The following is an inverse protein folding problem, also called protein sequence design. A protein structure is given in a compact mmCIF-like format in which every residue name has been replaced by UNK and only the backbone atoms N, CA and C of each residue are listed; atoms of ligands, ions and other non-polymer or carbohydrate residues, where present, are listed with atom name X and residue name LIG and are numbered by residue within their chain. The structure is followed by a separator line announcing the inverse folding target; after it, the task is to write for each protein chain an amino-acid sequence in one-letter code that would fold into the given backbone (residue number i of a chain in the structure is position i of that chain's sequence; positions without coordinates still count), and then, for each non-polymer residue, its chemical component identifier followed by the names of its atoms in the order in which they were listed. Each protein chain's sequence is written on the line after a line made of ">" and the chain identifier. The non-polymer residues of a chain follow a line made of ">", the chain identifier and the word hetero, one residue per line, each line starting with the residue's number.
data_IF_099816855012
#
_entry.id   IF_099816855012
#
_cell.length_a   1.000
_cell.length_b   1.000
_cell.length_c   1.000
_cell.angle_alpha   90.00
_cell.angle_beta   90.00
_cell.angle_gamma   90.00
#
_symmetry.space_group_name_H-M   'P 1'
#
loop_
_entity.id
_entity.type
_entity.pdbx_description
1 polymer ?
#
# COMPACT_ATOMS: atom_id res chain seq x y z
N UNK A 1 -29.46 -13.46 28.07
CA UNK A 1 -28.98 -12.48 27.37
C UNK A 1 -27.94 -11.83 26.95
N UNK A 2 -27.08 -12.84 27.37
CA UNK A 2 -25.04 -12.44 27.51
C UNK A 2 -24.49 -12.65 25.92
N UNK A 3 -25.08 -13.52 25.46
CA UNK A 3 -24.41 -14.13 24.29
C UNK A 3 -23.85 -13.11 23.12
N UNK A 4 -25.06 -12.26 22.98
CA UNK A 4 -25.33 -10.80 21.50
C UNK A 4 -24.25 -10.19 21.97
N UNK A 5 -24.19 -9.31 22.86
CA UNK A 5 -23.59 -8.43 23.61
C UNK A 5 -22.35 -8.38 23.26
N UNK A 6 -21.42 -9.61 24.09
CA UNK A 6 -19.88 -10.54 23.98
C UNK A 6 -19.37 -10.54 22.03
N UNK A 7 -20.53 -10.68 21.47
CA UNK A 7 -20.01 -10.92 19.54
C UNK A 7 -20.55 -9.15 19.34
N UNK A 8 -21.09 -8.62 19.42
CA UNK A 8 -20.99 -7.04 18.92
C UNK A 8 -20.13 -6.21 19.55
N UNK A 9 -19.55 -7.05 21.10
CA UNK A 9 -18.16 -5.84 21.43
C UNK A 9 -16.92 -6.55 20.76
N UNK A 10 -16.67 -7.89 20.45
CA UNK A 10 -15.68 -8.41 19.55
C UNK A 10 -15.39 -7.82 18.53
N UNK A 11 -16.74 -7.30 17.25
CA UNK A 11 -16.77 -6.85 16.06
C UNK A 11 -16.50 -5.13 16.07
N UNK A 12 -16.98 -4.17 17.38
CA UNK A 12 -16.48 -2.90 17.81
C UNK A 12 -15.28 -2.98 17.69
N UNK A 13 -14.70 -4.50 18.48
CA UNK A 13 -13.12 -3.69 18.97
C UNK A 13 -12.29 -4.07 17.51
N UNK A 14 -12.49 -5.41 16.72
CA UNK A 14 -12.39 -5.43 15.33
C UNK A 14 -12.55 -4.29 14.19
N UNK A 15 -13.24 -3.57 14.41
CA UNK A 15 -13.94 -1.99 13.47
C UNK A 15 -12.56 -1.31 14.44
N UNK A 16 -12.28 -0.79 15.80
CA UNK A 16 -12.07 -0.03 16.16
C UNK A 16 -10.35 -0.51 15.74
N UNK A 17 -9.95 -1.48 15.94
CA UNK A 17 -8.32 -1.67 15.65
C UNK A 17 -8.13 -1.85 13.86
N UNK A 18 -9.29 -1.74 13.02
CA UNK A 18 -9.10 -1.56 11.82
C UNK A 18 -8.95 -0.11 11.11
N UNK A 19 -9.78 0.45 12.04
CA UNK A 19 -9.50 2.02 11.76
C UNK A 19 -8.17 2.77 12.46
N UNK A 20 -8.27 2.14 13.54
CA UNK A 20 -6.80 2.83 14.30
C UNK A 20 -5.91 2.46 12.94
N UNK A 21 -5.85 1.36 12.66
CA UNK A 21 -4.71 1.36 11.78
C UNK A 21 -4.42 1.62 10.34
N UNK A 22 -6.07 2.29 9.49
CA UNK A 22 -6.23 3.10 8.54
C UNK A 22 -5.40 4.26 8.82
N UNK A 23 -6.10 5.07 9.62
CA UNK A 23 -5.61 6.20 10.32
C UNK A 23 -3.54 6.46 10.67
N UNK A 24 -3.63 5.37 11.41
CA UNK A 24 -2.09 5.44 11.45
C UNK A 24 -1.30 5.31 10.10
N UNK A 25 -1.79 4.29 9.29
CA UNK A 25 -1.01 3.91 8.01
C UNK A 25 -1.15 5.77 7.05
N UNK A 26 -2.16 6.31 6.98
CA UNK A 26 -2.81 7.25 6.20
C UNK A 26 -2.11 8.76 6.93
N UNK A 27 -1.34 8.52 8.41
CA UNK A 27 -0.46 9.65 8.94
C UNK A 27 0.75 9.21 8.64
N UNK A 28 1.18 8.16 8.98
CA UNK A 28 2.46 8.07 8.15
C UNK A 28 2.88 8.11 6.75
N UNK A 29 1.70 7.79 5.89
CA UNK A 29 2.09 8.08 4.27
C UNK A 29 2.11 10.32 4.17
N UNK A 30 0.92 10.46 5.13
CA UNK A 30 0.88 12.29 4.93
C UNK A 30 2.31 13.03 5.69
N UNK A 31 2.42 11.99 6.21
CA UNK A 31 3.92 12.82 6.82
C UNK A 31 5.05 12.50 6.49
N UNK A 32 5.42 11.67 5.65
CA UNK A 32 6.39 11.13 4.67
C UNK A 32 6.31 12.14 3.29
N UNK A 33 4.84 12.44 2.78
CA UNK A 33 4.89 12.70 1.77
C UNK A 33 5.33 14.39 2.02
N UNK A 34 4.70 14.99 3.34
CA UNK A 34 4.81 16.59 3.27
C UNK A 34 6.10 16.83 3.95
N UNK A 35 7.01 16.11 4.53
CA UNK A 35 7.77 16.55 5.07
C UNK A 35 9.10 16.13 4.36
N UNK A 36 9.07 14.88 3.39
CA UNK A 36 10.18 15.11 2.68
C UNK A 36 10.58 15.76 1.47
N UNK A 37 11.61 15.69 1.27
CA UNK A 37 12.49 16.82 0.04
C UNK A 37 11.78 16.61 -1.45
N UNK A 38 11.27 17.33 -1.72
CA UNK A 38 10.70 17.21 -3.14
C UNK A 38 10.91 17.46 -4.65
N UNK A 39 12.04 16.64 -4.58
CA UNK A 39 12.89 17.43 -6.00
C UNK A 39 12.57 15.99 -7.45
N UNK A 40 11.61 15.99 -8.20
CA UNK A 40 11.24 15.36 -8.93
C UNK A 40 12.78 15.54 -10.20
N UNK A 41 12.95 14.54 -10.73
CA UNK A 41 13.87 15.00 -11.99
C UNK A 41 13.20 14.05 -12.68
N UNK A 42 13.50 14.09 -14.58
CA UNK A 42 13.33 13.51 -15.57
C UNK A 42 14.35 11.78 -15.26
N UNK A 43 15.32 12.06 -14.64
CA UNK A 43 15.92 11.10 -14.44
C UNK A 43 15.54 10.09 -13.40
N UNK A 44 15.34 10.67 -12.11
CA UNK A 44 14.69 9.93 -10.89
C UNK A 44 13.51 8.97 -11.26
N UNK A 45 12.56 9.55 -12.25
CA UNK A 45 11.01 9.20 -12.41
C UNK A 45 11.49 7.84 -13.65
N UNK A 46 12.42 7.79 -14.16
CA UNK A 46 12.57 6.43 -15.29
C UNK A 46 12.60 5.25 -14.52
N UNK A 47 11.92 4.10 -14.80
CA UNK A 47 12.08 2.95 -14.40
C UNK A 47 13.92 2.39 -14.40
N UNK A 48 13.63 1.71 -13.59
CA UNK A 48 15.27 0.96 -12.70
C UNK A 48 15.37 -0.59 -13.90
N UNK A 49 16.63 -0.38 -14.62
CA UNK A 49 17.28 -1.25 -15.27
C UNK A 49 18.40 -1.71 -14.99
N UNK A 50 19.02 -1.98 -13.84
CA UNK A 50 20.31 -2.22 -13.53
C UNK A 50 21.70 -1.57 -14.50
N UNK A 51 21.05 -0.19 -14.42
CA UNK A 51 21.78 1.48 -14.65
C UNK A 51 21.89 1.58 -16.00
N UNK A 52 21.26 0.40 -16.81
CA UNK A 52 20.46 1.19 -18.10
C UNK A 52 19.60 1.40 -18.74
N UNK A 53 19.41 2.55 -19.36
CA UNK A 53 17.70 3.04 -20.08
C UNK A 53 16.97 2.46 -20.34
N UNK A 54 15.69 2.28 -19.57
CA UNK A 54 14.86 1.25 -20.22
C UNK A 54 14.51 1.33 -21.69
N UNK A 55 14.38 0.55 -22.88
CA UNK A 55 14.17 0.99 -23.88
C UNK A 55 13.21 -0.02 -24.73
N UNK A 56 13.12 -1.21 -24.11
CA UNK A 56 11.81 -1.86 -24.36
C UNK A 56 10.44 -1.47 -23.56
N UNK A 57 9.23 -2.39 -24.27
CA UNK A 57 8.26 -1.91 -23.11
C UNK A 57 8.38 -3.34 -22.70
N UNK A 58 8.02 -3.31 -21.44
CA UNK A 58 7.83 -4.84 -20.51
C UNK A 58 6.51 -6.02 -21.26
N UNK A 59 6.62 -5.94 -22.69
CA UNK A 59 5.74 -7.03 -22.98
C UNK A 59 6.18 -8.01 -23.19
N UNK A 60 6.29 -8.94 -21.91
CA UNK A 60 6.53 -10.65 -22.09
C UNK A 60 5.05 -11.45 -21.89
N UNK A 61 5.39 -12.55 -21.84
CA UNK A 61 4.30 -13.74 -22.47
C UNK A 61 3.56 -13.85 -20.71
N UNK A 62 2.77 -13.52 -20.07
CA UNK A 62 2.16 -13.83 -19.00
C UNK A 62 2.22 -15.03 -18.45
N UNK A 63 2.75 -15.85 -17.30
CA UNK A 63 2.82 -17.04 -16.97
C UNK A 63 1.41 -17.15 -16.54
N UNK A 64 0.85 -18.51 -16.69
CA UNK A 64 -0.65 -18.88 -16.07
C UNK A 64 -0.54 -19.76 -14.85
N UNK A 65 0.34 -19.51 -14.16
CA UNK A 65 1.13 -20.03 -13.21
C UNK A 65 0.56 -19.83 -11.75
N UNK A 66 -0.33 -18.83 -11.70
CA UNK A 66 -1.34 -17.94 -10.89
C UNK A 66 -2.64 -18.11 -10.95
N UNK A 67 -3.12 -19.06 -12.19
CA UNK A 67 -4.91 -18.85 -12.35
C UNK A 67 -5.63 -19.47 -11.64
N UNK A 68 -5.37 -20.37 -10.93
CA UNK A 68 -6.50 -21.08 -10.11
C UNK A 68 -6.38 -20.44 -8.32
#
# INVERSE_FOLDING_TARGET
>A
MAFGESVMQEYFFISLVAVFALVLVGALLALSTILGPRNPSPQKLIPYECGMVPKEEAKGRYPVRFAT
#
